data_IF_127413053485
#
_entry.id   IF_127413053485
#
_cell.length_a   1.000
_cell.length_b   1.000
_cell.length_c   1.000
_cell.angle_alpha   90.00
_cell.angle_beta   90.00
_cell.angle_gamma   90.00
#
_symmetry.space_group_name_H-M   'P 1'
#
loop_
_entity.id
_entity.type
_entity.pdbx_description
1 polymer ?
#
# COMPACT_ATOMS: atom_id res chain seq x y z
N UNK A 1 -19.86 -3.33 -8.72
CA UNK A 1 -20.17 -4.55 -8.17
C UNK A 1 -20.95 -4.15 -6.93
N UNK A 2 -21.85 -4.35 -6.37
CA UNK A 2 -22.27 -4.50 -4.93
C UNK A 2 -21.93 -5.72 -3.87
N UNK A 3 -21.65 -5.26 -2.61
CA UNK A 3 -20.78 -6.02 -1.77
C UNK A 3 -21.36 -7.30 -1.62
N UNK A 4 -22.59 -7.60 -1.85
CA UNK A 4 -23.27 -9.50 -1.75
C UNK A 4 -22.68 -10.19 -2.72
N UNK A 5 -22.73 -9.47 -4.06
CA UNK A 5 -22.16 -10.07 -5.12
C UNK A 5 -20.80 -10.29 -5.00
N UNK A 6 -20.49 -9.33 -4.48
CA UNK A 6 -18.55 -9.63 -4.46
C UNK A 6 -18.18 -10.75 -3.50
N UNK A 7 -19.08 -10.72 -1.91
CA UNK A 7 -18.44 -11.91 -0.96
C UNK A 7 -19.30 -13.00 -1.65
N UNK A 8 -20.16 -13.30 -2.69
CA UNK A 8 -20.67 -14.96 -3.09
C UNK A 8 -19.05 -14.66 -4.36
N UNK A 9 -19.05 -14.07 -4.95
CA UNK A 9 -17.88 -14.09 -5.89
C UNK A 9 -16.31 -14.54 -5.10
N UNK A 10 -16.03 -13.72 -4.02
CA UNK A 10 -14.97 -14.52 -3.37
C UNK A 10 -15.55 -16.04 -2.53
N UNK A 11 -16.77 -16.55 -2.37
CA UNK A 11 -16.96 -17.16 -1.68
C UNK A 11 -16.08 -18.78 -2.88
N UNK A 12 -17.13 -18.15 -3.86
CA UNK A 12 -16.91 -19.56 -5.20
C UNK A 12 -15.77 -19.39 -5.74
N UNK A 13 -14.95 -18.58 -5.54
CA UNK A 13 -13.45 -18.14 -6.60
C UNK A 13 -12.59 -19.64 -5.97
N UNK A 14 -12.27 -19.91 -7.23
CA UNK A 14 -10.67 -21.07 -6.77
C UNK A 14 -9.75 -20.51 -5.66
N UNK A 15 -9.25 -21.56 -5.00
CA UNK A 15 -8.08 -20.93 -4.01
C UNK A 15 -6.97 -20.70 -5.43
N UNK A 16 -5.99 -19.63 -4.60
CA UNK A 16 -5.58 -18.94 -5.47
C UNK A 16 -3.86 -19.85 -5.73
N UNK A 17 -3.65 -19.87 -7.04
CA UNK A 17 -2.67 -20.86 -7.49
C UNK A 17 -1.29 -19.80 -7.17
N UNK A 18 -0.13 -20.00 -6.19
CA UNK A 18 1.16 -19.29 -6.36
C UNK A 18 1.64 -19.57 -7.60
N UNK A 19 1.91 -20.61 -8.23
CA UNK A 19 3.14 -20.69 -9.57
C UNK A 19 2.51 -19.95 -10.77
N UNK A 20 1.39 -19.83 -10.82
CA UNK A 20 0.53 -19.12 -11.69
C UNK A 20 0.40 -17.74 -11.71
N UNK A 21 -0.13 -16.84 -10.44
CA UNK A 21 -0.04 -15.84 -10.13
C UNK A 21 1.58 -15.18 -10.19
N UNK A 22 2.60 -15.99 -9.32
CA UNK A 22 3.95 -15.50 -9.31
C UNK A 22 4.67 -15.52 -11.29
N UNK A 23 4.23 -16.19 -11.36
CA UNK A 23 4.71 -15.99 -12.82
C UNK A 23 4.14 -15.02 -13.83
N UNK A 24 2.76 -15.19 -13.95
CA UNK A 24 2.08 -13.68 -14.22
C UNK A 24 2.68 -12.46 -13.91
N UNK A 25 3.14 -12.33 -12.78
CA UNK A 25 3.54 -11.14 -11.99
C UNK A 25 5.02 -11.04 -12.43
N UNK A 26 5.53 -11.99 -12.73
CA UNK A 26 7.27 -11.53 -13.45
C UNK A 26 6.85 -11.13 -14.54
N UNK A 27 5.92 -12.03 -15.64
CA UNK A 27 5.54 -11.23 -16.91
C UNK A 27 5.19 -10.13 -17.23
N UNK A 28 4.18 -9.62 -16.09
CA UNK A 28 3.63 -8.57 -16.38
C UNK A 28 4.43 -7.25 -15.74
N UNK A 29 5.70 -7.78 -14.69
CA UNK A 29 6.57 -6.57 -14.31
C UNK A 29 7.50 -6.20 -15.61
N UNK A 30 8.15 -7.34 -15.68
CA UNK A 30 8.94 -6.69 -16.74
C UNK A 30 8.04 -5.58 -18.11
N UNK A 31 6.51 -5.49 -17.88
CA UNK A 31 5.93 -4.23 -19.02
C UNK A 31 5.59 -3.54 -17.97
N UNK A 32 5.80 -3.09 -16.96
CA UNK A 32 5.02 -2.25 -15.71
C UNK A 32 6.58 -1.78 -14.91
N UNK A 33 7.38 -2.05 -14.89
CA UNK A 33 8.44 -2.01 -14.29
C UNK A 33 8.74 -0.14 -13.93
N UNK A 34 8.63 0.10 -15.55
CA UNK A 34 8.86 2.03 -15.25
C UNK A 34 7.83 2.55 -14.71
N UNK A 35 6.46 1.90 -14.89
CA UNK A 35 5.43 2.76 -13.82
C UNK A 35 5.13 2.09 -12.41
N UNK A 36 6.04 1.16 -12.05
CA UNK A 36 6.59 1.27 -10.70
C UNK A 36 7.84 1.78 -10.30
N UNK A 37 8.45 2.20 -10.90
CA UNK A 37 9.79 3.18 -10.58
C UNK A 37 9.20 4.52 -10.31
N UNK A 38 8.42 5.15 -11.24
CA UNK A 38 7.58 6.27 -10.76
C UNK A 38 6.93 6.48 -10.30
N UNK A 39 6.36 5.40 -9.57
CA UNK A 39 5.09 5.22 -8.31
C UNK A 39 5.49 5.53 -7.44
N UNK A 40 7.17 4.90 -7.03
CA UNK A 40 7.81 4.81 -6.03
C UNK A 40 8.14 5.83 -5.73
N UNK A 41 9.13 6.68 -6.87
CA UNK A 41 9.73 7.71 -6.55
C UNK A 41 8.51 8.99 -5.96
N UNK A 42 7.30 8.95 -6.89
CA UNK A 42 6.09 10.05 -6.54
C UNK A 42 6.00 9.37 -5.04
N UNK A 43 5.94 8.01 -4.56
CA UNK A 43 5.72 7.88 -2.96
C UNK A 43 6.92 8.69 -2.37
N UNK A 44 8.07 8.37 -2.60
CA UNK A 44 9.29 9.19 -1.65
C UNK A 44 9.00 10.67 -1.60
N UNK A 45 8.57 11.34 -2.73
CA UNK A 45 8.77 13.14 -3.09
C UNK A 45 7.35 13.31 -2.29
N UNK A 46 6.77 12.33 -2.05
CA UNK A 46 4.99 12.49 -1.52
C UNK A 46 5.54 12.97 0.37
N UNK A 47 6.45 12.53 0.95
CA UNK A 47 6.72 12.12 1.98
C UNK A 47 7.59 12.96 2.40
N UNK A 48 8.65 13.45 1.47
CA UNK A 48 9.98 14.73 1.94
C UNK A 48 9.35 15.59 2.41
N UNK A 49 8.13 16.54 2.03
CA UNK A 49 7.73 17.73 2.90
C UNK A 49 7.29 17.65 4.40
N UNK A 50 6.98 16.26 4.54
CA UNK A 50 6.44 15.95 6.14
C UNK A 50 7.62 15.40 7.03
N UNK A 51 8.92 15.00 6.39
CA UNK A 51 10.11 15.05 7.32
C UNK A 51 10.47 16.12 7.27
N UNK A 52 11.05 17.23 6.70
CA UNK A 52 11.06 18.74 6.96
C UNK A 52 10.65 19.06 7.80
N UNK A 53 8.78 19.39 7.74
CA UNK A 53 7.82 19.74 9.25
C UNK A 53 8.61 18.98 10.29
N UNK A 54 8.75 17.59 10.65
CA UNK A 54 9.29 16.94 11.93
C UNK A 54 10.15 17.24 12.03
N UNK A 55 11.28 17.91 11.08
CA UNK A 55 13.16 18.19 11.63
C UNK A 55 13.64 19.77 11.58
N UNK A 56 12.30 20.39 11.47
CA UNK A 56 12.52 22.31 11.55
C UNK A 56 12.60 22.26 12.93
N UNK A 57 11.68 22.30 13.82
CA UNK A 57 11.45 22.29 15.13
C UNK A 57 12.99 21.82 15.80
N UNK A 58 13.79 20.76 15.30
CA UNK A 58 14.58 20.03 15.71
C UNK A 58 16.32 20.94 15.88
N UNK A 59 16.13 21.09 14.28
CA UNK A 59 17.29 22.40 14.05
C UNK A 59 17.07 23.79 14.42
N UNK A 60 15.50 24.44 15.15
CA UNK A 60 15.43 25.37 15.31
C UNK A 60 15.87 25.87 16.89
N UNK A 61 15.69 24.71 17.52
CA UNK A 61 15.94 24.24 18.98
C UNK A 61 17.36 24.17 19.62
N UNK A 62 18.02 23.22 18.43
CA UNK A 62 19.68 23.36 18.54
C UNK A 62 20.36 24.63 18.25
N UNK A 63 19.72 25.56 17.45
CA UNK A 63 20.29 26.96 17.39
C UNK A 63 20.51 27.42 18.62
N UNK A 64 18.64 27.62 19.18
CA UNK A 64 18.27 28.65 20.02
C UNK A 64 18.80 28.36 21.28
N UNK A 65 19.24 26.74 21.59
CA UNK A 65 19.75 26.31 22.81
C UNK A 65 20.48 25.13 22.62
N UNK A 66 22.32 25.02 22.13
CA UNK A 66 22.74 24.33 22.00
C UNK A 66 23.32 23.23 23.26
N UNK A 67 22.70 23.39 24.29
CA UNK A 67 22.98 22.66 25.92
C UNK A 67 21.93 21.53 25.68
N UNK A 68 20.37 21.74 24.66
CA UNK A 68 19.39 20.79 24.70
C UNK A 68 20.45 19.48 23.94
N UNK A 69 20.70 19.63 22.97
CA UNK A 69 21.31 18.90 22.14
C UNK A 69 22.58 17.98 22.27
N UNK A 70 23.74 18.40 23.60
CA UNK A 70 24.64 17.73 23.87
C UNK A 70 23.76 16.87 25.65
N UNK A 71 23.03 17.62 26.42
CA UNK A 71 22.22 16.59 27.36
C UNK A 71 21.33 15.53 26.62
N UNK A 72 21.41 15.24 25.70
CA UNK A 72 20.18 14.25 25.11
C UNK A 72 18.78 14.29 25.61
N UNK A 73 18.32 15.43 25.93
CA UNK A 73 17.43 16.29 26.67
C UNK A 73 16.64 16.75 25.98
N UNK A 74 15.07 15.16 25.08
CA UNK A 74 13.89 16.87 24.33
C UNK A 74 13.33 17.45 25.71
N UNK A 75 12.88 18.45 24.62
CA UNK A 75 11.95 19.22 25.52
C UNK A 75 10.77 18.86 25.57
N UNK A 76 10.02 19.26 26.57
CA UNK A 76 8.56 18.43 26.42
C UNK A 76 7.77 18.80 25.58
N UNK A 77 7.76 19.80 25.12
CA UNK A 77 7.17 20.84 24.06
C UNK A 77 6.95 19.82 22.64
N UNK A 78 8.68 19.79 22.20
CA UNK A 78 9.24 18.71 21.42
C UNK A 78 8.59 17.30 21.43
N UNK A 79 8.60 16.61 22.38
CA UNK A 79 7.84 15.41 22.73
C UNK A 79 6.36 15.39 22.70
N UNK A 80 5.55 16.28 22.69
CA UNK A 80 4.26 16.27 22.84
C UNK A 80 4.11 16.79 21.20
N UNK A 81 4.56 17.62 20.41
CA UNK A 81 4.35 17.69 19.21
C UNK A 81 4.56 16.31 18.20
N UNK A 82 5.71 15.73 18.34
CA UNK A 82 6.01 14.48 18.12
C UNK A 82 4.72 13.40 18.55
N UNK A 83 4.69 13.18 19.83
CA UNK A 83 3.30 12.49 19.63
C UNK A 83 2.01 12.60 19.19
N UNK A 84 1.42 14.12 18.83
CA UNK A 84 0.19 14.39 18.11
C UNK A 84 0.34 14.28 16.36
N UNK A 85 1.66 14.72 16.13
CA UNK A 85 2.10 14.83 14.97
C UNK A 85 2.42 13.46 14.13
N UNK A 86 3.28 12.49 14.51
CA UNK A 86 3.62 11.49 14.12
C UNK A 86 2.31 10.53 13.59
N UNK A 87 1.01 10.17 14.46
CA UNK A 87 -0.14 9.76 14.27
C UNK A 87 -0.55 10.46 12.25
N UNK A 88 -0.71 11.46 12.70
CA UNK A 88 -1.37 12.54 11.39
C UNK A 88 -0.47 12.08 10.40
N UNK A 89 0.92 12.03 10.44
CA UNK A 89 1.53 12.06 9.78
C UNK A 89 2.03 10.20 8.85
N UNK A 90 1.33 9.34 9.59
CA UNK A 90 1.70 7.86 9.40
C UNK A 90 0.39 8.11 8.52
N UNK A 91 -1.30 8.96 9.09
CA UNK A 91 -2.10 8.53 8.05
C UNK A 91 -2.46 9.00 7.04
N UNK A 92 -0.91 10.75 6.65
CA UNK A 92 -0.89 11.12 5.30
C UNK A 92 -0.46 10.51 4.56
N UNK A 93 0.83 9.32 5.12
CA UNK A 93 1.65 8.84 3.90
C UNK A 93 0.98 7.60 3.89
N UNK A 94 0.40 7.21 4.86
CA UNK A 94 -0.61 5.84 4.01
C UNK A 94 -1.68 6.02 3.23
N UNK A 95 -2.51 7.03 3.19
CA UNK A 95 -3.56 7.62 2.56
C UNK A 95 -2.74 7.94 0.84
N UNK A 96 -1.70 8.44 1.07
CA UNK A 96 -0.76 9.26 0.01
C UNK A 96 -0.52 7.31 -0.62
N UNK A 97 -0.09 6.70 -0.15
CA UNK A 97 0.67 5.58 -0.26
C UNK A 97 -0.41 4.18 -1.17
N UNK A 98 -2.04 4.51 -0.49
CA UNK A 98 -2.93 3.77 -0.92
C UNK A 98 -3.39 4.01 -2.28
N UNK A 99 -3.75 5.49 -2.33
CA UNK A 99 -3.75 5.94 -4.08
C UNK A 99 -2.90 5.79 -4.96
N UNK A 100 -1.47 5.69 -4.53
CA UNK A 100 -0.46 5.47 -5.42
C UNK A 100 -0.31 3.92 -6.25
N UNK A 101 -0.43 2.63 -5.46
CA UNK A 101 -0.63 1.84 -4.96
C UNK A 101 -1.95 1.36 -5.60
N UNK A 102 -2.77 1.60 -5.71
CA UNK A 102 -4.19 1.79 -6.34
C UNK A 102 -3.99 2.47 -7.85
N UNK A 103 -4.05 3.14 -8.18
CA UNK A 103 -2.96 3.84 -9.20
C UNK A 103 -2.28 2.30 -10.07
N UNK A 104 -1.13 2.58 -9.35
CA UNK A 104 -0.31 1.13 -9.97
C UNK A 104 -0.42 0.03 -10.29
N UNK A 105 -1.67 -0.92 -9.42
CA UNK A 105 -2.76 -1.72 -10.15
C UNK A 105 -3.60 -1.72 -10.90
N UNK A 106 -4.07 -0.42 -10.81
CA UNK A 106 -4.82 0.29 -12.53
C UNK A 106 -4.01 0.37 -13.92
N UNK A 107 -2.80 0.68 -13.36
CA UNK A 107 -1.60 0.34 -14.64
C UNK A 107 -1.30 -0.88 -15.22
N UNK A 108 -1.30 -1.72 -14.25
CA UNK A 108 -1.46 -3.39 -13.92
C UNK A 108 -2.40 -4.02 -14.88
N UNK A 109 -3.59 -3.81 -14.30
CA UNK A 109 -4.48 -3.86 -15.48
C UNK A 109 -4.37 -3.69 -16.74
N UNK A 110 -3.89 -2.41 -17.00
CA UNK A 110 -4.14 -1.50 -18.63
C UNK A 110 -2.99 -2.40 -19.28
N UNK A 111 -1.93 -2.55 -18.85
CA UNK A 111 -0.49 -3.02 -19.34
C UNK A 111 -0.90 -4.94 -19.77
N UNK A 112 -1.58 -5.24 -18.41
CA UNK A 112 -1.82 -6.82 -18.56
C UNK A 112 -2.86 -6.99 -20.12
N UNK A 113 -4.19 -6.29 -20.16
CA UNK A 113 -5.36 -6.37 -20.98
C UNK A 113 -5.17 -5.40 -22.55
N UNK A 114 -3.74 -5.23 -22.67
CA UNK A 114 -3.06 -3.92 -23.25
C UNK A 114 -4.26 -2.70 -23.95
N UNK A 115 -5.21 -2.82 -22.65
CA UNK A 115 -5.64 -1.13 -23.09
C UNK A 115 -4.83 -0.08 -23.54
N UNK A 116 -5.40 1.03 -24.66
CA UNK A 116 -4.65 2.57 -24.65
C UNK A 116 -5.03 3.22 -24.14
N UNK A 117 -4.35 3.87 -23.03
CA UNK A 117 -4.57 4.73 -22.63
C UNK A 117 -3.45 5.33 -21.72
N UNK A 118 -3.31 6.68 -21.21
CA UNK A 118 -2.68 7.55 -20.52
C UNK A 118 -2.15 7.04 -18.99
N UNK A 119 -1.17 6.80 -18.76
CA UNK A 119 -1.16 6.57 -17.35
C UNK A 119 -1.36 8.03 -16.54
N UNK A 120 -2.25 7.53 -15.58
CA UNK A 120 -2.61 8.27 -14.34
C UNK A 120 -2.25 8.20 -13.18
N UNK A 121 -1.31 8.26 -12.55
CA UNK A 121 -1.15 8.23 -11.36
C UNK A 121 -1.27 8.62 -10.22
N UNK A 122 -2.21 9.94 -10.58
CA UNK A 122 -3.15 10.54 -9.30
C UNK A 122 -4.38 10.76 -10.23
N UNK A 123 -5.16 9.98 -10.40
CA UNK A 123 -6.15 9.32 -10.41
C UNK A 123 -6.85 9.31 -9.24
N UNK A 124 -6.42 8.52 -8.25
CA UNK A 124 -7.10 8.49 -6.83
C UNK A 124 -7.02 9.82 -6.00
N UNK A 125 -6.73 10.43 -6.45
CA UNK A 125 -6.48 12.04 -5.44
C UNK A 125 -7.69 13.02 -5.64
N UNK A 126 -8.30 12.41 -6.44
CA UNK A 126 -9.58 13.15 -7.23
C UNK A 126 -10.46 13.09 -5.71
N UNK A 127 -11.23 14.49 -5.21
CA UNK A 127 -11.99 14.55 -4.21
C UNK A 127 -13.25 13.11 -4.33
N UNK A 128 -13.64 12.87 -4.96
CA UNK A 128 -14.58 11.77 -4.59
C UNK A 128 -13.99 10.67 -4.06
N UNK A 129 -12.73 10.52 -4.44
CA UNK A 129 -11.88 8.91 -4.00
C UNK A 129 -11.05 9.16 -2.77
N UNK A 130 -10.53 10.47 -2.31
CA UNK A 130 -9.68 10.56 -1.24
C UNK A 130 -10.43 10.39 -0.13
N UNK A 131 -11.72 10.81 -0.02
CA UNK A 131 -13.19 10.46 1.13
C UNK A 131 -12.42 9.37 1.58
N UNK A 132 -12.75 8.43 0.23
CA UNK A 132 -12.64 6.96 0.85
C UNK A 132 -11.31 6.42 0.82
N UNK A 133 -10.29 6.88 0.38
CA UNK A 133 -9.23 6.46 0.37
C UNK A 133 -8.51 7.06 1.94
N UNK A 134 -9.08 8.01 2.18
CA UNK A 134 -8.84 8.59 4.14
C UNK A 134 -9.22 7.63 5.12
N UNK A 135 -10.43 7.00 5.17
CA UNK A 135 -10.96 6.25 5.77
C UNK A 135 -10.50 4.88 5.72
N UNK A 136 -10.19 4.36 4.52
CA UNK A 136 -9.64 2.84 4.41
C UNK A 136 -8.23 2.86 5.18
N UNK A 137 -7.18 4.48 5.25
CA UNK A 137 -5.93 4.00 5.87
C UNK A 137 -6.27 4.73 7.11
N UNK A 138 -7.41 5.42 7.75
CA UNK A 138 -7.73 5.27 9.42
C UNK A 138 -7.75 3.89 9.20
N UNK A 139 -8.75 3.02 8.84
CA UNK A 139 -8.69 1.54 9.31
C UNK A 139 -7.39 0.83 9.51
N UNK A 140 -6.67 1.27 8.58
CA UNK A 140 -5.52 0.60 8.06
C UNK A 140 -4.39 1.18 9.65
N UNK A 141 -4.46 2.20 9.79
CA UNK A 141 -3.59 2.87 10.93
C UNK A 141 -4.22 2.34 12.19
N UNK A 142 -5.46 1.98 13.01
CA UNK A 142 -6.03 1.83 13.69
C UNK A 142 -6.02 -0.28 13.64
N UNK A 143 -5.81 -0.77 12.88
CA UNK A 143 -5.71 -2.05 12.27
C UNK A 143 -3.91 -2.40 12.71
N UNK A 144 -3.14 -1.31 12.26
CA UNK A 144 -1.33 -1.36 12.53
C UNK A 144 -1.27 -1.08 14.24
N UNK A 145 -2.13 -0.13 14.95
CA UNK A 145 -1.76 -0.40 16.57
C UNK A 145 -2.43 -1.84 17.08
N UNK A 146 -3.55 -2.24 16.43
CA UNK A 146 -4.39 -3.66 17.00
C UNK A 146 -3.25 -4.35 16.78
N UNK A 147 -2.59 -4.65 15.53
CA UNK A 147 -1.30 -5.75 15.35
C UNK A 147 -0.19 -5.41 16.55
N UNK A 148 0.02 -4.53 16.52
CA UNK A 148 1.25 -3.97 17.55
C UNK A 148 1.02 -4.70 19.18
N UNK A 149 -0.20 -4.45 19.52
CA UNK A 149 -0.73 -4.35 20.74
C UNK A 149 -0.76 -6.30 21.03
N UNK A 150 -1.25 -6.66 20.19
CA UNK A 150 -1.27 -8.63 20.06
C UNK A 150 0.44 -8.86 19.86
N UNK A 151 1.25 -8.47 20.69
CA UNK A 151 2.60 -8.91 20.66
C UNK A 151 3.11 -9.18 19.07
N UNK A 152 2.99 -8.21 18.26
CA UNK A 152 3.09 -8.49 17.15
C UNK A 152 3.00 -9.54 16.41
N UNK A 153 2.13 -10.94 16.56
CA UNK A 153 1.63 -11.64 15.93
C UNK A 153 0.60 -11.06 15.23
N UNK A 154 -0.20 -10.05 16.13
CA UNK A 154 -1.35 -9.21 14.99
C UNK A 154 -0.71 -9.19 13.93
N UNK A 155 0.59 -8.44 13.26
CA UNK A 155 0.69 -7.69 12.37
C UNK A 155 0.99 -8.66 10.91
N UNK A 156 1.81 -10.30 11.79
CA UNK A 156 2.06 -11.12 10.60
C UNK A 156 0.42 -11.69 9.66
N UNK A 157 -0.18 -11.66 10.58
CA UNK A 157 -1.65 -12.52 10.10
C UNK A 157 -2.34 -11.18 9.44
N UNK A 158 -2.20 -9.71 9.61
CA UNK A 158 -2.97 -8.57 9.35
C UNK A 158 -2.14 -8.08 7.79
N UNK A 159 -0.96 -8.24 7.50
CA UNK A 159 -0.15 -8.08 6.29
C UNK A 159 -1.20 -8.32 5.36
N UNK A 160 -1.41 -9.87 5.41
CA UNK A 160 -2.19 -10.31 3.80
C UNK A 160 -3.72 -9.72 3.55
N UNK A 161 -4.66 -9.31 4.58
CA UNK A 161 -5.95 -8.71 4.16
C UNK A 161 -5.47 -7.68 3.79
N UNK A 162 -4.47 -6.54 4.98
CA UNK A 162 -3.99 -5.47 4.29
C UNK A 162 -3.44 -4.94 2.70
N UNK A 163 -2.78 -6.20 2.40
CA UNK A 163 -2.40 -6.04 1.20
C UNK A 163 -3.21 -6.09 -0.29
N UNK A 164 -4.20 -6.27 -0.13
CA UNK A 164 -5.46 -6.48 -0.60
C UNK A 164 -6.41 -5.07 -0.58
N UNK A 165 -5.97 -4.10 0.11
CA UNK A 165 -6.68 -3.10 0.06
C UNK A 165 -6.76 -2.19 -0.94
N UNK A 166 -5.38 -2.08 -1.55
CA UNK A 166 -5.16 -1.17 -2.90
C UNK A 166 -6.27 -2.32 -4.09
N UNK A 167 -6.18 -3.34 -4.18
CA UNK A 167 -6.74 -3.55 -5.10
C UNK A 167 -8.51 -3.62 -4.95
N UNK A 168 -8.77 -3.81 -3.82
CA UNK A 168 -10.59 -3.48 -3.71
C UNK A 168 -10.68 -2.12 -3.97
N UNK A 169 -10.10 -0.82 -3.16
CA UNK A 169 -10.11 -0.36 -3.66
C UNK A 169 -9.54 0.68 -4.75
N UNK A 170 -8.97 0.42 -5.43
CA UNK A 170 -8.95 0.13 -7.19
C UNK A 170 -9.72 0.18 -7.90
N UNK A 171 -10.43 -1.18 -7.90
CA UNK A 171 -11.46 -2.20 -9.05
C UNK A 171 -12.88 -1.74 -8.77
N UNK A 172 -13.19 -1.39 -7.17
CA UNK A 172 -14.32 -1.59 -6.75
C UNK A 172 -14.73 -0.19 -6.42
N UNK A 173 -15.46 0.55 -7.64
CA UNK A 173 -15.68 1.88 -6.86
C UNK A 173 -17.03 2.76 -5.93
N UNK A 174 -17.77 1.35 -5.99
CA UNK A 174 -19.13 1.75 -5.53
C UNK A 174 -18.88 1.25 -3.59
N UNK A 175 -17.87 0.45 -3.75
CA UNK A 175 -18.18 -0.25 -1.78
C UNK A 175 -17.43 1.11 -1.10
N UNK A 176 -18.10 0.99 0.02
CA UNK A 176 -17.63 2.12 1.17
C UNK A 176 -16.12 0.91 1.63
N UNK A 177 -15.58 1.89 2.73
CA UNK A 177 -14.38 1.66 3.05
C UNK A 177 -14.82 1.01 3.91
N UNK A 178 -15.83 0.88 4.43
CA UNK A 178 -15.84 -0.78 5.15
C UNK A 178 -15.98 -1.94 4.58
N UNK A 179 -16.56 -1.68 3.49
CA UNK A 179 -16.55 -3.17 2.58
C UNK A 179 -15.25 -3.43 1.63
N UNK A 180 -14.70 -2.44 1.32
CA UNK A 180 -13.25 -2.60 1.25
C UNK A 180 -12.20 -3.54 2.25
N UNK A 181 -12.51 -3.19 3.39
CA UNK A 181 -11.97 -3.93 4.78
C UNK A 181 -12.72 -5.05 4.40
N UNK A 182 -13.21 -5.64 4.87
CA UNK A 182 -14.59 -6.79 4.75
C UNK A 182 -14.27 -7.80 4.27
N UNK A 183 -14.19 -7.40 2.15
CA UNK A 183 -13.78 -8.15 0.99
C UNK A 183 -12.92 -8.52 1.25
N UNK A 184 -11.35 -7.18 1.53
CA UNK A 184 -10.26 -8.01 1.51
C UNK A 184 -10.21 -9.19 2.89
N UNK A 185 -9.99 -8.80 4.26
CA UNK A 185 -10.46 -10.15 5.14
C UNK A 185 -11.00 -11.01 4.44
N UNK A 186 -12.55 -11.00 3.74
CA UNK A 186 -12.63 -12.51 3.52
C UNK A 186 -12.04 -12.79 2.44
N UNK A 187 -11.38 -12.61 0.87
CA UNK A 187 -10.45 -13.15 0.68
C UNK A 187 -9.11 -13.61 1.05
N UNK A 188 -8.25 -12.60 1.85
CA UNK A 188 -7.70 -12.49 3.02
C UNK A 188 -7.08 -14.09 3.70
N UNK A 189 -8.95 -14.38 4.26
CA UNK A 189 -8.89 -15.75 5.11
C UNK A 189 -8.60 -16.42 4.17
N UNK A 190 -9.83 -16.48 3.19
CA UNK A 190 -9.79 -18.11 2.39
C UNK A 190 -8.53 -18.34 2.27
N UNK A 191 -7.38 -17.84 1.59
CA UNK A 191 -6.56 -17.87 0.98
C UNK A 191 -5.01 -17.55 1.91
N UNK A 192 -5.17 -17.45 3.23
CA UNK A 192 -4.46 -16.54 3.67
C UNK A 192 -2.78 -17.12 3.51
N UNK A 193 -2.53 -18.88 3.58
CA UNK A 193 -1.23 -18.89 3.09
C UNK A 193 -0.47 -18.61 2.05
N UNK A 194 -1.56 -18.90 1.30
CA UNK A 194 -1.37 -18.36 -0.76
C UNK A 194 -0.82 -17.10 -0.62
N UNK A 195 -1.19 -16.07 -0.01
CA UNK A 195 -1.46 -14.85 -0.15
C UNK A 195 0.41 -14.46 0.58
N UNK A 196 -0.17 -14.76 1.67
CA UNK A 196 1.22 -14.69 3.00
C UNK A 196 2.66 -15.26 1.87
N UNK A 197 2.64 -16.10 1.30
CA UNK A 197 3.43 -16.83 0.30
C UNK A 197 4.10 -15.96 -0.61
N UNK A 198 3.01 -15.54 -1.37
CA UNK A 198 3.46 -14.67 -2.49
C UNK A 198 3.81 -13.42 -1.97
N UNK A 199 3.20 -12.69 -1.17
CA UNK A 199 3.44 -11.35 -0.90
C UNK A 199 5.40 -11.47 -0.33
N UNK A 200 5.51 -12.20 0.73
CA UNK A 200 6.81 -12.54 1.05
C UNK A 200 7.34 -12.78 -0.10
N UNK A 201 7.23 -14.04 -0.82
CA UNK A 201 8.28 -13.75 -2.03
C UNK A 201 8.47 -13.03 -2.91
N UNK A 202 7.21 -12.34 -2.89
CA UNK A 202 7.65 -10.96 -4.51
C UNK A 202 8.37 -9.83 -3.40
N UNK A 203 8.09 -9.90 -2.07
CA UNK A 203 8.95 -9.03 -0.85
C UNK A 203 10.29 -9.21 -1.08
N UNK A 204 11.15 -10.31 -1.04
CA UNK A 204 12.25 -10.63 -1.27
C UNK A 204 12.68 -10.65 -2.46
N UNK A 205 12.21 -10.96 -3.62
CA UNK A 205 12.74 -10.47 -4.71
C UNK A 205 13.03 -9.20 -5.27
N UNK A 206 11.77 -8.36 -4.66
CA UNK A 206 11.65 -7.38 -4.71
C UNK A 206 13.00 -5.72 -3.99
N UNK A 207 13.42 -7.08 -3.30
CA UNK A 207 15.10 -6.55 -2.56
C UNK A 207 16.17 -6.88 -3.32
N UNK A 208 16.08 -7.90 -4.67
CA UNK A 208 17.24 -8.34 -5.53
C UNK A 208 17.48 -7.06 -5.86
N UNK A 209 16.98 -5.75 -6.37
CA UNK A 209 17.88 -4.65 -6.85
C UNK A 209 19.03 -4.00 -5.59
N UNK A 210 19.11 -4.46 -4.26
CA UNK A 210 20.33 -4.14 -3.40
C UNK A 210 21.31 -4.76 -4.37
N UNK A 211 21.29 -6.00 -4.78
CA UNK A 211 23.03 -6.25 -5.68
C UNK A 211 23.47 -5.25 -6.89
N UNK A 212 22.06 -4.86 -7.18
CA UNK A 212 22.81 -3.40 -8.71
C UNK A 212 22.86 -2.14 -7.81
N UNK A 213 23.34 -2.11 -6.44
CA UNK A 213 24.44 -0.86 -5.93
C UNK A 213 23.14 -0.14 -5.09
N UNK A 214 22.63 -1.23 -4.48
CA UNK A 214 21.37 -0.44 -3.86
C UNK A 214 19.97 0.71 -4.46
N UNK A 215 20.59 1.20 -5.45
CA UNK A 215 19.88 2.16 -6.58
C UNK A 215 18.86 1.10 -7.18
N UNK A 216 19.17 -0.17 -7.75
CA UNK A 216 18.26 -1.12 -7.92
C UNK A 216 16.87 -1.31 -7.37
N UNK A 217 16.80 -1.12 -6.33
CA UNK A 217 15.57 -1.37 -5.43
C UNK A 217 14.81 -0.49 -5.86
N UNK A 218 14.78 0.53 -5.88
CA UNK A 218 13.89 1.20 -6.91
C UNK A 218 12.98 1.02 -8.07
N UNK A 219 13.92 0.13 -9.07
CA UNK A 219 13.36 -0.68 -10.28
C UNK A 219 12.62 -1.78 -9.21
N UNK A 220 12.69 -2.03 -8.75
CA UNK A 220 12.27 -3.83 -8.05
C UNK A 220 11.40 -3.63 -7.51
N UNK A 221 11.52 -2.57 -6.64
CA UNK A 221 10.70 -2.73 -4.85
C UNK A 221 9.13 -2.42 -5.11
N UNK A 222 8.53 -2.71 -6.46
CA UNK A 222 7.05 -2.18 -6.48
C UNK A 222 6.59 -4.01 -7.31
N UNK A 223 7.52 -4.80 -7.76
CA UNK A 223 7.18 -6.04 -8.03
C UNK A 223 6.61 -6.62 -6.89
N UNK A 224 6.53 -6.76 -5.64
CA UNK A 224 5.59 -6.64 -4.31
C UNK A 224 4.11 -6.47 -4.73
N UNK A 225 3.86 -5.52 -5.21
CA UNK A 225 2.45 -4.99 -5.49
C UNK A 225 1.74 -6.00 -6.64
N UNK A 226 2.84 -6.80 -7.44
CA UNK A 226 1.73 -7.23 -8.60
C UNK A 226 1.05 -8.58 -8.53
N UNK A 227 1.45 -9.30 -7.65
CA UNK A 227 0.64 -10.52 -6.99
C UNK A 227 -0.76 -10.17 -6.82
N UNK A 228 -1.00 -9.19 -5.92
CA UNK A 228 -2.30 -8.98 -5.27
C UNK A 228 -3.22 -8.62 -6.49
N UNK A 229 -2.28 -7.79 -7.70
CA UNK A 229 -3.29 -7.60 -8.93
C UNK A 229 -4.02 -8.91 -9.60
N UNK A 230 -3.33 -9.91 -9.44
CA UNK A 230 -3.49 -11.40 -10.48
C UNK A 230 -4.62 -11.64 -8.90
N UNK A 231 -4.34 -11.56 -7.94
CA UNK A 231 -5.18 -12.16 -7.41
C UNK A 231 -6.99 -11.91 -7.19
N UNK A 232 -6.73 -10.70 -7.08
CA UNK A 232 -8.27 -9.56 -7.47
C UNK A 232 -8.71 -10.59 -8.51
N UNK A 233 -8.33 -10.17 -9.73
CA UNK A 233 -8.54 -10.82 -11.24
C UNK A 233 -8.71 -11.90 -11.21
N UNK A 234 -7.89 -12.96 -10.42
CA UNK A 234 -8.55 -14.55 -10.62
C UNK A 234 -9.47 -15.03 -9.74
N UNK A 235 -10.23 -14.11 -8.76
CA UNK A 235 -10.62 -14.56 -7.10
C UNK A 235 -11.88 -13.81 -7.70
N UNK A 236 -11.80 -12.63 -7.84
CA UNK A 236 -13.41 -11.66 -8.19
C UNK A 236 -13.64 -11.83 -9.72
N UNK A 237 -12.75 -11.21 -10.47
CA UNK A 237 -12.91 -10.83 -12.16
C UNK A 237 -12.74 -9.07 -11.83
N UNK A 238 -11.94 -9.09 -12.81
CA UNK A 238 -12.10 -7.18 -13.25
C UNK A 238 -13.98 -7.09 -14.05
N UNK A 239 -14.38 -6.42 -13.78
CA UNK A 239 -15.33 -5.87 -14.13
C UNK A 239 -14.79 -4.55 -15.57
N UNK A 240 -15.21 -4.94 -16.78
CA UNK A 240 -14.92 -4.44 -17.92
C UNK A 240 -15.33 -2.63 -17.96
N UNK A 241 -15.60 -2.24 -16.45
CA UNK A 241 -16.01 -0.92 -16.37
C UNK A 241 -14.57 0.42 -16.78
N UNK A 242 -15.10 0.59 -18.49
CA UNK A 242 -14.72 1.74 -19.19
C UNK A 242 -14.82 2.34 -18.68
#
# INVERSE_FOLDING_TARGET
MNFTNLSERIKQSPPVDFGAVFNNSVTLFQKVWLQGFVTLVLTFVSILPFYLVIYAPMIAFGITDPGTLRHNQMPPVFSLFMIVFMPIFMLAVMTISLCLNAAFLRMCRKYDLREIGKDDYFFYFKKEYLKKAFMVSLVMLGLSFLGVLACGLGIIYLVVPMSLFPAFFAFDRELSAMEVVKASFALGNKNWLMIFLLVTVAGLVSQLGVILCFVGVLFTAMFSKIPIYFIYKDAVGISMDV
#
